data_IF_699028949388
#
_entry.id   IF_699028949388
#
_cell.length_a   1.000
_cell.length_b   1.000
_cell.length_c   1.000
_cell.angle_alpha   90.00
_cell.angle_beta   90.00
_cell.angle_gamma   90.00
#
_symmetry.space_group_name_H-M   'P 1'
#
loop_
_entity.id
_entity.type
_entity.pdbx_description
1 polymer ?
#
# COMPACT_ATOMS: atom_id res chain seq x y z
N UNK A 1 -26.55 23.50 30.94
CA UNK A 1 -27.04 22.60 31.75
C UNK A 1 -27.68 23.01 33.33
N UNK A 2 -28.52 22.64 33.83
CA UNK A 2 -28.76 23.38 34.77
C UNK A 2 -28.17 22.53 36.04
N UNK A 3 -27.64 22.97 37.42
CA UNK A 3 -26.62 22.85 38.60
C UNK A 3 -27.83 21.59 39.17
N UNK A 4 -28.82 21.68 38.51
CA UNK A 4 -30.00 20.15 39.28
C UNK A 4 -29.47 19.01 38.62
N UNK A 5 -29.41 19.19 37.25
CA UNK A 5 -28.98 18.25 36.70
C UNK A 5 -27.09 17.56 36.37
N UNK A 6 -26.82 18.56 36.88
CA UNK A 6 -25.29 18.24 37.05
C UNK A 6 -24.83 17.54 38.66
N UNK A 7 -25.88 17.89 39.51
CA UNK A 7 -25.75 17.07 40.53
C UNK A 7 -26.14 15.59 40.14
N UNK A 8 -27.52 15.53 39.64
CA UNK A 8 -27.87 14.22 39.19
C UNK A 8 -26.75 12.90 38.55
N UNK A 9 -25.72 13.71 37.56
CA UNK A 9 -25.44 13.06 36.67
C UNK A 9 -23.87 12.38 37.95
N UNK A 10 -23.77 13.63 38.56
CA UNK A 10 -22.72 13.63 39.57
C UNK A 10 -23.09 12.42 40.41
N UNK A 11 -23.99 12.03 41.63
CA UNK A 11 -24.58 10.85 41.63
C UNK A 11 -24.41 10.01 41.22
N UNK A 12 -24.93 9.68 40.06
CA UNK A 12 -25.00 8.50 39.18
C UNK A 12 -24.01 7.98 39.09
N UNK A 13 -22.77 8.67 38.52
CA UNK A 13 -21.42 8.42 37.86
C UNK A 13 -20.64 7.84 39.48
N UNK A 14 -20.71 8.65 40.60
CA UNK A 14 -20.42 8.07 42.06
C UNK A 14 -21.57 6.83 42.61
N UNK A 15 -22.54 6.26 42.21
CA UNK A 15 -23.23 5.19 42.13
C UNK A 15 -23.07 4.14 41.38
N UNK A 16 -22.02 4.02 40.84
CA UNK A 16 -21.45 3.44 39.53
C UNK A 16 -20.41 2.39 39.88
N UNK A 17 -20.37 1.01 40.10
CA UNK A 17 -19.78 0.46 40.90
C UNK A 17 -17.95 0.47 40.33
N UNK A 18 -17.35 0.28 41.19
CA UNK A 18 -15.38 0.60 40.44
C UNK A 18 -15.62 -0.78 39.65
N UNK A 19 -15.93 -1.75 40.17
CA UNK A 19 -16.34 -3.00 39.30
C UNK A 19 -16.38 -2.59 37.95
N UNK A 20 -17.26 -2.01 37.29
CA UNK A 20 -18.25 -1.89 36.43
C UNK A 20 -17.12 -1.36 35.23
N UNK A 21 -16.34 0.18 35.74
CA UNK A 21 -15.73 0.98 35.39
C UNK A 21 -14.35 0.33 34.98
N UNK A 22 -14.25 -0.35 35.79
CA UNK A 22 -12.96 -1.40 35.90
C UNK A 22 -12.82 -2.39 34.60
N UNK A 23 -14.06 -3.05 34.29
CA UNK A 23 -14.32 -3.72 33.55
C UNK A 23 -14.47 -3.35 32.08
N UNK A 24 -15.35 -2.20 32.42
CA UNK A 24 -15.55 -1.24 30.58
C UNK A 24 -14.13 -0.77 30.17
N UNK A 25 -13.34 -0.64 31.21
CA UNK A 25 -11.64 -0.05 31.01
C UNK A 25 -10.84 -1.44 30.32
N UNK A 26 -10.54 -2.43 30.95
CA UNK A 26 -10.31 -3.50 30.28
C UNK A 26 -11.08 -4.01 29.15
N UNK A 27 -11.72 -4.14 28.83
CA UNK A 27 -12.90 -4.33 28.16
C UNK A 27 -12.11 -3.75 26.76
N UNK A 28 -11.99 -1.76 26.83
CA UNK A 28 -11.96 -0.91 25.49
C UNK A 28 -9.93 -1.26 25.33
N UNK A 29 -8.66 -1.83 26.72
CA UNK A 29 -7.95 -2.21 26.54
C UNK A 29 -7.71 -3.82 25.44
N UNK A 30 -8.31 -4.92 25.64
CA UNK A 30 -8.48 -5.80 25.36
C UNK A 30 -8.76 -5.47 23.65
N UNK A 31 -10.25 -4.49 23.59
CA UNK A 31 -10.80 -4.15 22.22
C UNK A 31 -9.53 -3.46 21.18
N UNK A 32 -8.92 -2.73 21.63
CA UNK A 32 -7.98 -2.09 21.07
C UNK A 32 -7.01 -2.77 20.93
N UNK A 33 -6.41 -3.81 21.89
CA UNK A 33 -5.26 -4.54 21.61
C UNK A 33 -5.53 -5.71 20.36
N UNK A 34 -6.61 -6.29 20.58
CA UNK A 34 -6.95 -7.40 19.46
C UNK A 34 -6.87 -7.03 18.27
N UNK A 35 -7.74 -5.25 18.16
CA UNK A 35 -7.85 -5.32 16.64
C UNK A 35 -6.64 -4.37 16.18
N UNK A 36 -5.92 -3.93 16.86
CA UNK A 36 -4.41 -3.81 16.80
C UNK A 36 -3.42 -4.97 15.86
N UNK A 37 -3.25 -5.92 16.96
CA UNK A 37 -2.75 -7.22 16.46
C UNK A 37 -3.26 -7.56 15.27
N UNK A 38 -4.85 -7.74 15.12
CA UNK A 38 -5.27 -8.36 13.96
C UNK A 38 -4.62 -7.77 12.78
N UNK A 39 -4.69 -6.27 12.75
CA UNK A 39 -4.72 -5.17 11.60
C UNK A 39 -3.13 -5.77 11.23
N UNK A 40 -2.25 -5.67 12.18
CA UNK A 40 -0.95 -5.85 12.05
C UNK A 40 -0.74 -7.41 11.46
N UNK A 41 -1.23 -8.36 11.45
CA UNK A 41 -0.94 -9.71 11.65
C UNK A 41 -1.53 -9.80 9.72
N UNK A 42 -2.35 -8.85 9.50
CA UNK A 42 -3.37 -8.98 7.81
C UNK A 42 -2.66 -8.51 7.03
N UNK A 43 -1.78 -7.37 7.63
CA UNK A 43 -1.30 -6.40 6.77
C UNK A 43 0.18 -6.40 6.22
N UNK A 44 1.03 -7.05 7.43
CA UNK A 44 2.46 -7.74 7.47
C UNK A 44 2.99 -8.05 6.41
N UNK A 45 2.37 -8.97 5.11
CA UNK A 45 3.06 -9.45 4.05
C UNK A 45 2.30 -8.20 2.52
N UNK A 46 1.65 -7.38 2.86
CA UNK A 46 1.10 -6.40 1.99
C UNK A 46 2.58 -6.02 1.30
N UNK A 47 2.44 -5.57 0.14
CA UNK A 47 3.65 -5.87 -1.06
C UNK A 47 3.22 -5.24 -2.41
N UNK A 48 3.54 -4.28 -2.80
CA UNK A 48 3.81 -3.43 -4.12
C UNK A 48 4.97 -3.10 -4.84
N UNK A 49 5.47 -4.13 -5.82
CA UNK A 49 6.60 -3.88 -5.98
C UNK A 49 6.77 -4.44 -7.69
N UNK A 50 7.81 -4.21 -8.40
CA UNK A 50 8.16 -3.94 -9.62
C UNK A 50 8.86 -5.05 -9.58
N UNK A 51 8.27 -6.87 -10.51
CA UNK A 51 9.39 -7.96 -10.73
C UNK A 51 10.36 -7.18 -11.57
N UNK A 52 11.74 -7.66 -11.08
CA UNK A 52 12.79 -7.67 -11.64
C UNK A 52 13.32 -6.09 -11.35
N UNK A 53 14.56 -5.48 -12.31
CA UNK A 53 15.09 -4.29 -12.05
C UNK A 53 14.26 -3.05 -12.50
N UNK A 54 14.09 -1.84 -11.92
CA UNK A 54 13.89 -0.61 -12.04
C UNK A 54 14.01 0.00 -13.45
N UNK A 55 14.89 0.01 -13.46
CA UNK A 55 15.88 0.62 -14.75
C UNK A 55 16.27 -0.78 -14.90
N UNK A 56 16.07 -0.86 -16.68
CA UNK A 56 16.69 -1.54 -17.75
C UNK A 56 17.41 -0.91 -19.31
N UNK A 57 18.69 -0.96 -19.19
CA UNK A 57 19.23 -0.54 -20.25
C UNK A 57 19.56 -1.70 -21.32
N UNK A 58 18.99 -1.17 -22.62
CA UNK A 58 18.84 -1.49 -23.65
C UNK A 58 19.98 -1.35 -24.65
N UNK A 59 20.57 -1.94 -25.42
CA UNK A 59 20.81 -1.53 -26.83
C UNK A 59 19.64 -1.28 -27.89
N UNK A 60 19.79 -0.05 -28.92
CA UNK A 60 19.20 -0.19 -30.58
C UNK A 60 18.61 -1.92 -30.87
N UNK A 61 17.42 -1.63 -30.82
CA UNK A 61 16.92 -2.90 -31.34
C UNK A 61 16.93 -4.16 -30.79
N UNK A 62 17.55 -4.13 -29.60
CA UNK A 62 17.13 -5.02 -28.28
C UNK A 62 15.54 -5.26 -28.14
N UNK A 63 15.10 -6.38 -28.04
CA UNK A 63 13.71 -6.88 -27.54
C UNK A 63 13.49 -6.66 -26.20
N UNK A 64 12.73 -5.79 -26.11
CA UNK A 64 12.30 -5.61 -24.66
C UNK A 64 11.02 -6.52 -24.05
N UNK A 65 11.04 -7.02 -23.20
CA UNK A 65 10.21 -7.43 -22.68
C UNK A 65 9.59 -7.07 -20.91
N UNK A 66 8.54 -7.15 -20.78
CA UNK A 66 7.84 -6.54 -19.74
C UNK A 66 7.84 -7.58 -18.30
N UNK A 67 8.75 -7.96 -17.56
CA UNK A 67 7.89 -8.29 -16.22
C UNK A 67 6.73 -8.31 -15.43
N UNK A 68 6.51 -6.40 -15.40
CA UNK A 68 5.03 -6.78 -14.82
C UNK A 68 5.38 -6.35 -12.99
N UNK A 69 4.60 -5.82 -12.37
CA UNK A 69 4.67 -5.60 -11.04
C UNK A 69 3.51 -6.64 -10.50
N UNK A 70 4.35 -7.37 -8.69
CA UNK A 70 3.01 -7.82 -7.86
C UNK A 70 2.68 -7.10 -7.01
N UNK A 71 1.42 -6.99 -6.26
CA UNK A 71 0.97 -6.59 -5.35
C UNK A 71 -0.15 -7.85 -4.67
N UNK A 72 0.17 -8.02 -3.40
CA UNK A 72 -0.29 -8.32 -2.40
C UNK A 72 -0.97 -7.28 -1.21
N UNK A 73 -1.85 -7.81 -1.16
CA UNK A 73 -2.99 -6.60 -0.09
C UNK A 73 -4.17 -8.36 0.54
N UNK A 74 -3.73 -7.92 2.24
CA UNK A 74 -4.62 -8.77 3.24
C UNK A 74 -4.02 -10.37 2.75
N UNK A 75 -2.53 -10.42 2.39
CA UNK A 75 -2.28 -12.46 1.64
C UNK A 75 -2.92 -12.71 0.79
N UNK A 76 -3.36 -11.69 0.17
CA UNK A 76 -4.08 -12.07 -1.24
C UNK A 76 -3.48 -11.38 -2.45
N UNK A 77 -3.03 -12.25 -3.57
CA UNK A 77 -2.47 -11.31 -5.12
C UNK A 77 -3.94 -10.54 -5.64
N UNK A 78 -2.79 -10.07 -5.58
CA UNK A 78 -4.20 -8.55 -6.28
C UNK A 78 -3.07 -7.91 -7.42
N UNK A 79 -2.57 -9.09 -8.24
CA UNK A 79 -1.25 -8.22 -9.06
C UNK A 79 -2.25 -8.03 -10.53
N UNK A 80 -3.45 -8.61 -11.01
CA UNK A 80 -4.66 -8.50 -11.61
C UNK A 80 -4.84 -6.90 -11.73
N UNK A 81 -5.07 -6.45 -10.14
CA UNK A 81 -5.88 -4.81 -10.32
C UNK A 81 -4.82 -3.65 -10.72
N UNK A 82 -3.36 -4.18 -11.26
CA UNK A 82 -2.39 -3.19 -11.31
C UNK A 82 -2.64 -2.87 -13.04
N UNK A 83 -2.59 -1.48 -12.85
CA UNK A 83 -2.99 -0.96 -13.96
C UNK A 83 -1.62 -0.21 -14.79
N UNK A 84 -1.27 -0.84 -15.75
CA UNK A 84 0.11 -0.45 -16.50
C UNK A 84 -0.08 0.28 -17.51
N UNK A 85 0.75 1.25 -17.94
CA UNK A 85 0.69 1.98 -18.92
C UNK A 85 2.08 2.68 -19.33
N UNK A 86 1.74 3.22 -20.78
CA UNK A 86 3.70 3.62 -21.67
C UNK A 86 4.01 2.43 -21.83
N UNK A 87 4.03 0.87 -21.01
CA UNK A 87 4.31 0.25 -22.30
C UNK A 87 4.21 0.29 -23.76
N UNK A 88 2.96 0.20 -24.28
CA UNK A 88 3.03 0.85 -25.47
C UNK A 88 3.94 1.91 -26.22
N UNK A 89 4.55 2.61 -25.02
CA UNK A 89 4.77 3.68 -25.75
C UNK A 89 6.62 3.25 -26.53
N UNK A 90 6.99 2.18 -25.45
CA UNK A 90 8.44 1.43 -25.73
C UNK A 90 8.66 1.27 -26.57
N UNK A 91 9.65 1.95 -27.50
CA UNK A 91 10.06 2.17 -28.89
C UNK A 91 11.92 1.77 -28.98
N UNK A 92 12.34 0.61 -29.30
CA UNK A 92 13.57 0.26 -29.02
C UNK A 92 14.65 0.62 -30.01
N UNK A 93 13.96 0.94 -31.17
CA UNK A 93 14.33 1.23 -32.16
C UNK A 93 14.85 2.63 -32.59
N UNK A 94 14.94 3.13 -31.13
CA UNK A 94 14.98 5.00 -31.06
C UNK A 94 15.67 4.79 -29.43
N UNK A 95 17.04 5.72 -29.30
CA UNK A 95 17.84 6.52 -28.49
C UNK A 95 16.22 6.54 -27.46
N UNK A 96 16.33 6.99 -26.05
CA UNK A 96 15.46 7.64 -25.39
C UNK A 96 15.65 6.57 -24.14
N UNK A 97 14.45 7.73 -22.93
CA UNK A 97 14.22 6.36 -21.94
C UNK A 97 12.54 7.24 -21.32
N UNK A 98 12.07 5.79 -22.15
CA UNK A 98 10.68 5.35 -21.59
C UNK A 98 10.52 5.04 -20.33
N UNK A 99 9.65 5.92 -19.66
CA UNK A 99 8.46 5.19 -18.37
C UNK A 99 7.33 4.59 -18.49
N UNK A 100 7.62 3.39 -17.81
CA UNK A 100 6.01 2.52 -17.65
C UNK A 100 5.81 2.59 -15.95
N UNK A 101 4.62 2.47 -16.38
CA UNK A 101 4.11 3.42 -14.68
C UNK A 101 2.98 2.15 -14.41
N UNK A 102 3.24 1.78 -13.13
CA UNK A 102 2.39 0.57 -12.51
C UNK A 102 1.39 1.25 -11.70
N UNK A 103 0.25 1.03 -11.78
CA UNK A 103 -0.48 1.78 -10.68
C UNK A 103 -1.58 0.88 -9.88
N UNK A 104 -1.62 0.78 -9.05
CA UNK A 104 -2.46 -0.49 -8.25
C UNK A 104 -3.67 1.03 -7.35
N UNK A 105 -4.66 0.34 -7.71
CA UNK A 105 -5.87 1.27 -6.69
C UNK A 105 -6.69 0.06 -6.56
N UNK A 106 -6.61 -0.53 -5.05
CA UNK A 106 -7.33 -1.45 -4.53
C UNK A 106 -8.15 -0.81 -3.39
N UNK A 107 -8.59 -1.36 -2.14
CA UNK A 107 -9.94 -1.07 -1.17
C UNK A 107 -9.01 -0.52 -0.40
N UNK A 108 -7.33 -1.25 0.08
CA UNK A 108 -6.06 0.15 0.85
C UNK A 108 -5.72 0.80 0.11
N UNK A 109 -5.28 0.71 -0.63
CA UNK A 109 -3.76 1.81 -1.48
C UNK A 109 -5.00 1.87 -2.52
N UNK A 110 -4.59 3.32 -2.60
CA UNK A 110 -5.33 4.32 -3.69
C UNK A 110 -4.41 4.89 -4.30
N UNK A 111 -4.53 4.77 -5.65
CA UNK A 111 -3.53 5.32 -6.68
C UNK A 111 -1.69 5.57 -6.42
N UNK A 112 -1.66 4.65 -5.75
CA UNK A 112 0.02 3.99 -5.92
C UNK A 112 0.65 3.47 -6.70
N UNK A 113 1.49 4.17 -7.16
CA UNK A 113 2.16 4.56 -8.33
C UNK A 113 4.10 3.56 -8.15
N UNK A 114 4.52 2.82 -8.96
CA UNK A 114 5.68 2.65 -9.41
C UNK A 114 6.12 2.98 -10.87
N UNK A 115 7.40 3.17 -10.89
CA UNK A 115 7.61 3.59 -12.38
C UNK A 115 9.12 2.37 -12.83
N UNK A 116 9.07 2.01 -14.20
CA UNK A 116 10.14 1.49 -14.22
C UNK A 116 10.73 2.38 -15.31
N UNK A 117 11.87 2.42 -15.77
CA UNK A 117 12.46 2.91 -16.52
C UNK A 117 13.51 1.94 -17.63
N UNK A 118 13.17 2.00 -19.07
CA UNK A 118 13.90 1.33 -19.88
C UNK A 118 14.52 2.68 -20.88
N UNK A 119 16.01 2.36 -20.55
CA UNK A 119 16.94 3.24 -21.53
C UNK A 119 17.88 2.35 -22.43
N UNK A 120 17.59 3.25 -23.25
CA UNK A 120 17.46 2.82 -25.18
C UNK A 120 18.94 3.79 -25.13
N UNK A 121 19.94 3.16 -25.52
CA UNK A 121 21.09 3.70 -25.87
C UNK A 121 21.80 3.21 -27.29
N UNK A 122 22.41 3.89 -28.07
CA UNK A 122 23.24 3.69 -29.30
C UNK A 122 24.31 2.90 -28.85
N UNK A 123 24.40 1.60 -29.37
CA UNK A 123 25.75 0.90 -28.73
C UNK A 123 27.21 1.55 -29.32
N UNK A 124 27.80 2.64 -28.66
CA UNK A 124 29.15 3.06 -28.95
C UNK A 124 29.60 1.46 -28.09
N UNK A 125 30.61 0.97 -28.93
CA UNK A 125 31.74 0.38 -29.05
C UNK A 125 32.83 1.36 -28.20
N UNK A 126 33.28 1.74 -27.14
CA UNK A 126 34.29 2.33 -26.68
C UNK A 126 35.74 1.21 -26.92
N UNK A 127 35.77 1.38 -28.26
CA UNK A 127 37.78 1.05 -27.96
C UNK A 127 38.70 2.40 -27.74
#
# INVERSE_FOLDING_TARGET
MNKRTQKAVIRAVKKTHKSIIICFLLFLVLGVGAGSATTYVLTRNDTFEIIGEKTINLTIDDTYTDEGAKAIELNKDISSEIKVEGLDLVDTSKEGVYTITYTLNSKLYKNIKLYRYVVVESGENNE
#
